data_IF_032574610545
#
_entry.id   IF_032574610545
#
_cell.length_a   1.000
_cell.length_b   1.000
_cell.length_c   1.000
_cell.angle_alpha   90.00
_cell.angle_beta   90.00
_cell.angle_gamma   90.00
#
_symmetry.space_group_name_H-M   'P 1'
#
loop_
_entity.id
_entity.type
_entity.pdbx_description
1 polymer ?
#
# COMPACT_ATOMS: atom_id res chain seq x y z
N UNK A 1 15.10 -10.28 -10.81
CA UNK A 1 13.86 -10.59 -9.94
C UNK A 1 12.67 -11.57 -10.77
N UNK A 2 12.54 -12.71 -9.51
CA UNK A 2 11.55 -14.00 -10.22
C UNK A 2 10.29 -13.21 -10.59
N UNK A 3 9.28 -13.61 -11.26
CA UNK A 3 7.66 -13.20 -10.87
C UNK A 3 7.27 -13.01 -10.17
N UNK A 4 7.36 -14.04 -9.19
CA UNK A 4 6.79 -14.23 -7.63
C UNK A 4 7.19 -13.24 -6.72
N UNK A 5 8.36 -12.54 -7.20
CA UNK A 5 8.95 -11.64 -6.12
C UNK A 5 8.09 -9.99 -6.48
N UNK A 6 8.25 -10.17 -7.79
CA UNK A 6 7.83 -8.57 -8.30
C UNK A 6 6.40 -8.50 -8.21
N UNK A 7 5.44 -9.31 -8.00
CA UNK A 7 4.15 -9.77 -7.20
C UNK A 7 3.77 -9.52 -5.70
N UNK A 8 4.81 -10.21 -5.24
CA UNK A 8 5.11 -9.76 -3.75
C UNK A 8 5.17 -8.24 -3.45
N UNK A 9 6.11 -7.43 -3.89
CA UNK A 9 6.01 -6.57 -3.77
C UNK A 9 5.27 -5.56 -4.39
N UNK A 10 4.90 -5.63 -5.81
CA UNK A 10 3.13 -5.28 -6.32
C UNK A 10 1.94 -4.62 -5.08
N UNK A 11 1.82 -5.99 -4.76
CA UNK A 11 0.68 -6.16 -3.55
C UNK A 11 0.80 -5.23 -2.05
N UNK A 12 2.47 -5.22 -1.81
CA UNK A 12 3.34 -4.84 -1.03
C UNK A 12 2.86 -3.32 -1.23
N UNK A 13 3.75 -2.77 -2.12
CA UNK A 13 3.38 -1.36 -2.46
C UNK A 13 2.21 -0.64 -2.57
N UNK A 14 0.98 -1.38 -2.85
CA UNK A 14 -0.72 -1.27 -2.77
C UNK A 14 -0.94 -1.32 -1.68
N UNK A 15 -0.80 -2.07 -0.86
CA UNK A 15 -1.03 -1.98 0.73
C UNK A 15 -0.12 -0.61 1.61
N UNK A 16 1.09 -0.21 1.32
CA UNK A 16 1.20 0.43 2.12
C UNK A 16 0.79 1.68 1.46
N UNK A 17 0.29 1.92 0.32
CA UNK A 17 -0.80 3.15 -0.22
C UNK A 17 -1.95 2.91 0.86
N UNK A 18 -2.45 1.63 0.89
CA UNK A 18 -3.95 2.02 2.22
C UNK A 18 -3.93 2.53 3.03
N UNK A 19 -2.44 1.89 3.52
CA UNK A 19 -2.34 1.89 5.01
C UNK A 19 -1.75 3.58 5.50
N UNK A 20 -1.10 4.48 4.82
CA UNK A 20 -0.76 5.68 4.32
C UNK A 20 -2.02 6.64 3.97
N UNK A 21 -2.97 5.85 3.35
CA UNK A 21 -4.11 6.80 2.99
C UNK A 21 -4.79 6.43 4.67
N UNK A 22 -5.41 5.74 5.04
CA UNK A 22 -5.95 5.70 6.07
C UNK A 22 -5.43 6.11 7.33
N UNK A 23 -3.94 6.10 7.42
CA UNK A 23 -3.71 7.41 8.70
C UNK A 23 -4.05 8.53 8.41
N UNK A 24 -3.86 8.89 7.48
CA UNK A 24 -4.65 10.32 7.05
C UNK A 24 -5.70 10.78 6.93
N UNK A 25 -6.34 9.96 7.34
CA UNK A 25 -8.11 10.34 7.25
C UNK A 25 -8.75 9.93 5.77
N UNK A 26 -7.84 8.89 4.97
CA UNK A 26 -8.45 9.68 3.29
C UNK A 26 -9.45 8.74 3.06
N UNK A 27 -10.52 9.34 3.24
CA UNK A 27 -12.29 8.55 2.84
C UNK A 27 -12.00 8.44 1.50
N UNK A 28 -12.25 6.93 0.77
CA UNK A 28 -12.80 6.56 -0.70
C UNK A 28 -13.74 8.14 -1.32
N UNK A 29 -14.76 8.69 -0.84
CA UNK A 29 -15.16 9.39 -1.12
C UNK A 29 -14.44 10.86 -1.21
N UNK A 30 -13.20 11.09 -0.92
CA UNK A 30 -12.46 12.26 -1.06
C UNK A 30 -11.92 12.22 -1.81
N UNK A 31 -11.01 10.72 -1.81
CA UNK A 31 -9.89 10.43 -3.37
C UNK A 31 -10.74 10.33 -4.88
N UNK A 32 -11.97 9.62 -4.39
CA UNK A 32 -12.96 10.10 -5.81
C UNK A 32 -12.79 11.38 -6.34
N UNK A 33 -13.48 12.49 -4.74
CA UNK A 33 -13.39 13.46 -5.79
C UNK A 33 -12.13 14.49 -5.91
N UNK A 34 -11.22 14.02 -5.41
CA UNK A 34 -9.52 14.72 -5.87
C UNK A 34 -9.36 14.22 -7.48
N UNK A 35 -9.22 12.65 -7.94
CA UNK A 35 -9.16 12.01 -8.83
C UNK A 35 -9.94 12.16 -9.72
N UNK A 36 -11.25 12.37 -9.39
CA UNK A 36 -12.62 12.51 -10.38
C UNK A 36 -13.10 11.14 -11.20
N UNK A 37 -12.77 9.78 -10.22
CA UNK A 37 -13.25 8.57 -10.56
C UNK A 37 -14.20 8.35 -9.76
N UNK A 38 -14.86 7.37 -10.17
CA UNK A 38 -16.20 6.99 -9.01
C UNK A 38 -15.56 6.30 -8.12
N UNK A 39 -16.28 7.09 -7.03
CA UNK A 39 -16.60 6.05 -5.69
C UNK A 39 -15.87 4.72 -5.86
N UNK A 40 -16.97 3.93 -6.45
CA UNK A 40 -16.84 2.42 -6.73
C UNK A 40 -15.44 1.75 -7.66
N UNK A 41 -15.43 3.25 -8.17
CA UNK A 41 -13.80 2.23 -8.68
C UNK A 41 -12.70 2.90 -8.13
N UNK A 42 -12.68 3.90 -6.88
CA UNK A 42 -11.73 4.11 -5.92
C UNK A 42 -11.52 2.98 -5.05
N UNK A 43 -12.76 2.54 -5.04
CA UNK A 43 -13.15 1.14 -3.83
C UNK A 43 -12.49 -0.25 -4.42
N UNK A 44 -13.19 -0.15 -6.04
CA UNK A 44 -12.06 -1.68 -6.75
C UNK A 44 -10.55 -1.40 -6.56
N UNK A 45 -10.29 -0.43 -6.98
CA UNK A 45 -9.01 -0.06 -7.10
C UNK A 45 -7.71 -0.60 -5.38
N UNK A 46 -8.18 0.30 -4.28
CA UNK A 46 -7.76 -0.07 -3.33
C UNK A 46 -7.96 -1.82 -2.70
N UNK A 47 -8.93 -2.46 -3.40
CA UNK A 47 -9.29 -3.64 -2.93
C UNK A 47 -7.94 -4.92 -3.75
N UNK A 48 -7.80 -4.13 -4.98
CA UNK A 48 -6.90 -4.83 -5.72
C UNK A 48 -5.32 -4.44 -5.39
N UNK A 49 -4.82 -5.96 -4.95
CA UNK A 49 -3.47 -5.97 -5.49
C UNK A 49 -2.64 -5.60 -6.16
N UNK A 50 -3.44 -5.61 -7.51
CA UNK A 50 -2.85 -5.39 -8.37
C UNK A 50 -3.32 -3.99 -9.57
N UNK A 51 -2.51 -3.26 -8.86
CA UNK A 51 -2.85 -1.55 -9.58
C UNK A 51 -2.15 -0.97 -10.56
N UNK A 52 -2.64 -0.36 -11.52
CA UNK A 52 -1.82 -0.03 -12.58
C UNK A 52 -1.43 1.38 -12.41
N UNK A 53 -0.21 1.34 -12.57
CA UNK A 53 0.75 2.79 -12.17
C UNK A 53 0.45 4.23 -12.09
N UNK A 54 -0.18 4.05 -13.46
CA UNK A 54 -0.89 5.22 -13.59
C UNK A 54 -2.25 6.00 -12.32
N UNK A 55 -2.90 4.53 -12.12
CA UNK A 55 -4.46 4.82 -10.90
C UNK A 55 -3.47 4.60 -9.44
N UNK A 56 -2.19 4.12 -9.19
CA UNK A 56 -1.24 4.20 -7.95
C UNK A 56 -0.83 5.82 -7.86
N UNK A 57 -0.11 5.99 -8.73
CA UNK A 57 0.00 7.47 -8.96
C UNK A 57 -0.73 8.52 -8.65
N UNK A 58 -2.48 8.69 -9.27
CA UNK A 58 -3.17 9.69 -8.86
C UNK A 58 -3.94 9.14 -7.56
N UNK A 59 -3.96 8.08 -7.35
CA UNK A 59 -4.42 7.89 -5.99
C UNK A 59 -3.70 8.95 -4.82
N UNK A 60 -2.06 8.09 -5.01
CA UNK A 60 -1.10 8.69 -3.87
C UNK A 60 -1.15 10.36 -3.99
N UNK A 61 -1.02 10.78 -5.17
CA UNK A 61 -1.16 12.15 -5.18
C UNK A 61 -2.25 12.93 -4.79
N UNK A 62 -3.40 12.17 -4.81
CA UNK A 62 -4.66 12.95 -4.00
C UNK A 62 -4.45 12.59 -2.79
N UNK A 63 -4.20 11.89 -2.14
CA UNK A 63 -3.83 11.31 -0.67
C UNK A 63 -2.26 12.59 0.02
N UNK A 64 -1.76 12.88 -0.98
CA UNK A 64 -1.01 13.95 -0.89
C UNK A 64 0.17 13.06 0.06
N UNK A 65 0.46 11.39 -0.64
CA UNK A 65 1.64 10.84 -0.45
C UNK A 65 2.83 11.33 -1.79
N UNK A 66 3.96 10.65 -1.44
CA UNK A 66 4.83 10.79 -2.16
C UNK A 66 4.77 9.32 -3.21
N UNK A 67 4.44 8.86 -4.33
CA UNK A 67 4.27 7.86 -4.92
C UNK A 67 5.22 7.14 -4.86
N UNK A 68 7.28 7.33 -4.56
CA UNK A 68 8.10 7.33 -4.59
C UNK A 68 8.65 6.65 -3.21
N UNK A 69 8.60 7.41 -2.52
CA UNK A 69 8.62 6.96 -0.88
C UNK A 69 7.78 5.69 -0.63
N UNK A 70 6.36 5.60 -0.94
CA UNK A 70 5.28 4.52 -0.82
C UNK A 70 6.10 3.19 -1.19
N UNK A 71 6.74 3.44 -2.31
CA UNK A 71 7.29 2.21 -3.27
C UNK A 71 8.21 1.72 -2.55
N UNK A 72 9.56 2.63 -2.20
CA UNK A 72 10.70 2.40 -1.33
C UNK A 72 10.53 1.80 0.21
N UNK A 73 8.95 2.74 0.25
CA UNK A 73 8.75 1.58 1.61
C UNK A 73 8.21 0.26 1.49
N UNK A 74 7.45 0.12 0.82
CA UNK A 74 6.85 -1.65 0.33
C UNK A 74 8.27 -2.09 -0.47
N UNK A 75 9.50 -1.73 -0.70
CA UNK A 75 10.33 -2.37 -1.45
C UNK A 75 11.25 -3.07 0.18
N UNK A 76 11.29 -1.71 0.89
CA UNK A 76 12.29 -2.49 2.35
C UNK A 76 11.68 -3.03 3.01
N UNK A 77 11.92 -4.66 2.67
CA UNK A 77 12.01 -5.77 3.42
C UNK A 77 11.52 -5.82 4.72
N UNK A 78 9.86 -5.97 5.27
CA UNK A 78 9.72 -5.70 6.73
C UNK A 78 10.56 -6.88 7.15
N UNK A 79 11.49 -5.81 8.30
CA UNK A 79 12.55 -5.67 8.96
C UNK A 79 11.73 -6.90 10.07
N UNK A 80 12.05 -8.12 10.18
CA UNK A 80 11.74 -9.36 10.78
C UNK A 80 10.86 -8.55 12.18
N UNK A 81 9.59 -9.04 12.32
CA UNK A 81 8.50 -9.11 13.04
C UNK A 81 8.79 -10.33 13.67
N UNK A 82 9.94 -10.69 13.57
CA UNK A 82 10.67 -12.18 14.43
C UNK A 82 11.96 -11.73 15.21
N UNK A 83 11.30 -11.12 15.68
CA UNK A 83 12.81 -10.58 16.89
C UNK A 83 11.39 -10.39 18.54
N UNK A 84 11.44 -11.39 19.42
CA UNK A 84 10.82 -11.08 20.51
C UNK A 84 10.14 -12.23 20.78
N UNK A 85 9.96 -13.77 20.30
CA UNK A 85 9.50 -14.94 20.94
C UNK A 85 10.46 -15.63 21.67
N UNK A 86 11.28 -15.34 22.13
CA UNK A 86 12.37 -16.23 23.20
C UNK A 86 11.71 -17.17 23.74
N UNK A 87 11.76 -18.51 23.24
CA UNK A 87 11.25 -19.19 24.53
C UNK A 87 12.09 -18.97 25.69
N UNK A 88 11.26 -19.47 27.43
CA UNK A 88 11.48 -19.32 28.25
C UNK A 88 10.63 -20.93 28.48
N UNK A 89 11.65 -21.92 28.23
CA UNK A 89 11.14 -23.16 28.56
C UNK A 89 12.41 -23.09 29.26
N UNK A 90 12.65 -23.43 30.66
CA UNK A 90 13.32 -23.71 31.75
C UNK A 90 12.71 -23.65 32.97
N UNK A 91 12.66 -25.18 33.37
CA UNK A 91 12.75 -26.35 34.72
C UNK A 91 11.19 -26.72 35.48
#
# INVERSE_FOLDING_TARGET
MRKDEALKVSSSVVRSLRVSLFLRDMTGTAIARLTGYARPTVSQMLRNDDMRLSQFIAIADAGGIDPAEAIVQAMKKPAAATAGVSQTRKD
#
